data_IF_864383051643
#
_entry.id   IF_864383051643
#
_cell.length_a   1.000
_cell.length_b   1.000
_cell.length_c   1.000
_cell.angle_alpha   90.00
_cell.angle_beta   90.00
_cell.angle_gamma   90.00
#
_symmetry.space_group_name_H-M   'P 1'
#
loop_
_entity.id
_entity.type
_entity.pdbx_description
1 polymer ?
#
# COMPACT_ATOMS: atom_id res chain seq x y z
N UNK A 1 -4.37 -0.04 -13.76
CA UNK A 1 -3.79 -1.29 -12.21
C UNK A 1 -4.46 -2.51 -12.24
N UNK A 2 -5.53 -2.65 -12.59
CA UNK A 2 -6.21 -3.72 -12.45
C UNK A 2 -6.27 -5.08 -13.92
N UNK A 3 -6.30 -4.46 -14.65
CA UNK A 3 -5.96 -5.24 -16.07
C UNK A 3 -4.55 -5.59 -16.08
N UNK A 4 -2.91 -4.80 -15.49
CA UNK A 4 -2.02 -5.33 -15.39
C UNK A 4 -1.81 -6.24 -14.27
N UNK A 5 -2.49 -6.50 -13.33
CA UNK A 5 -2.37 -7.34 -12.31
C UNK A 5 -3.19 -8.35 -12.79
N UNK A 6 -4.02 -8.48 -13.42
CA UNK A 6 -4.85 -9.52 -13.42
C UNK A 6 -4.06 -10.74 -14.96
N UNK A 7 -3.50 -9.67 -15.48
CA UNK A 7 -2.38 -10.42 -16.55
C UNK A 7 -1.14 -11.19 -15.85
N UNK A 8 -1.05 -11.21 -14.94
CA UNK A 8 0.24 -11.88 -14.43
C UNK A 8 -0.20 -12.73 -13.62
N UNK A 9 -2.01 -13.26 -13.63
CA UNK A 9 -2.77 -13.86 -12.29
C UNK A 9 -1.63 -15.46 -12.66
N UNK A 10 -0.97 -15.89 -13.32
CA UNK A 10 -0.71 -17.10 -13.29
C UNK A 10 1.00 -17.09 -13.79
N UNK A 11 1.56 -15.82 -13.44
CA UNK A 11 3.13 -15.96 -13.71
C UNK A 11 3.72 -16.41 -11.99
N UNK A 12 5.05 -17.01 -12.11
CA UNK A 12 6.06 -16.95 -11.32
C UNK A 12 6.16 -15.75 -10.10
N UNK A 13 6.00 -16.30 -9.02
CA UNK A 13 6.55 -14.93 -7.95
C UNK A 13 7.88 -13.76 -8.74
N UNK A 14 8.98 -14.71 -9.40
CA UNK A 14 9.88 -13.97 -9.57
C UNK A 14 9.56 -13.23 -10.87
N UNK A 15 8.96 -13.10 -11.46
CA UNK A 15 8.26 -12.52 -12.62
C UNK A 15 7.10 -11.54 -12.84
N UNK A 16 6.35 -11.76 -11.53
CA UNK A 16 5.71 -10.79 -10.51
C UNK A 16 5.80 -9.36 -10.62
N UNK A 17 5.95 -8.33 -11.16
CA UNK A 17 5.93 -6.61 -11.11
C UNK A 17 4.48 -6.31 -10.43
N UNK A 18 4.96 -5.67 -9.38
CA UNK A 18 3.82 -5.18 -8.24
C UNK A 18 3.37 -3.65 -9.32
N UNK A 19 2.02 -3.77 -9.78
CA UNK A 19 1.73 -2.66 -10.09
C UNK A 19 0.42 -1.89 -9.40
N UNK A 20 0.63 -1.97 -7.87
CA UNK A 20 0.01 -1.21 -6.94
C UNK A 20 0.57 -0.37 -6.13
N UNK A 21 1.70 0.04 -6.99
CA UNK A 21 2.39 1.35 -6.83
C UNK A 21 1.87 2.73 -7.30
N UNK A 22 1.30 2.28 -8.76
CA UNK A 22 0.89 2.97 -9.86
C UNK A 22 -0.29 3.85 -8.94
N UNK A 23 -1.04 3.10 -7.77
CA UNK A 23 -2.11 3.61 -7.47
C UNK A 23 -1.39 4.65 -5.99
N UNK A 24 -0.12 4.44 -5.70
CA UNK A 24 0.23 5.80 -4.50
C UNK A 24 0.90 6.35 -6.02
N UNK A 25 1.94 6.52 -6.71
CA UNK A 25 2.38 7.43 -7.72
C UNK A 25 1.86 8.76 -8.05
N UNK A 26 0.64 9.43 -7.87
CA UNK A 26 0.20 10.29 -8.11
C UNK A 26 -0.58 11.12 -6.19
N UNK A 27 -0.09 10.79 -5.17
CA UNK A 27 0.04 11.11 -4.52
C UNK A 27 1.64 11.24 -3.07
N UNK A 28 1.49 12.03 -2.37
CA UNK A 28 2.44 12.84 -1.73
C UNK A 28 2.59 11.70 -0.11
N UNK A 29 3.24 11.74 0.37
CA UNK A 29 3.21 10.55 1.75
C UNK A 29 1.85 11.45 2.65
N UNK A 30 2.58 12.89 2.96
CA UNK A 30 1.67 13.72 3.29
C UNK A 30 0.23 13.15 3.14
N UNK A 31 -0.59 13.21 1.81
CA UNK A 31 -2.16 13.26 1.31
C UNK A 31 -2.24 12.20 2.09
N UNK A 32 -1.41 10.99 1.68
CA UNK A 32 -1.87 9.32 2.28
C UNK A 32 -2.07 9.49 3.87
N UNK A 33 -1.04 10.06 4.64
CA UNK A 33 -1.37 10.19 6.43
C UNK A 33 -2.64 11.31 6.55
N UNK A 34 -3.11 12.24 5.48
CA UNK A 34 -4.07 13.32 5.92
C UNK A 34 -5.17 11.80 5.56
N UNK A 35 -5.35 11.42 4.42
CA UNK A 35 -6.62 10.58 4.49
C UNK A 35 -6.50 9.72 6.07
N UNK A 36 -5.46 8.87 5.79
CA UNK A 36 -5.43 7.75 6.95
C UNK A 36 -6.06 8.44 8.34
N UNK A 37 -5.84 9.86 8.55
CA UNK A 37 -6.07 10.45 9.48
C UNK A 37 -7.93 10.80 9.24
N UNK A 38 -8.33 10.99 8.30
CA UNK A 38 -9.57 11.30 7.63
C UNK A 38 -10.48 10.25 8.29
N UNK A 39 -9.88 8.70 8.09
CA UNK A 39 -10.46 7.71 8.01
C UNK A 39 -10.22 6.77 9.62
N UNK A 40 -9.63 7.47 10.48
CA UNK A 40 -9.99 7.20 11.94
C UNK A 40 -10.47 8.25 12.49
N UNK A 41 -11.09 9.49 11.92
CA UNK A 41 -12.08 10.81 12.54
C UNK A 41 -13.13 9.95 13.00
N UNK A 42 -13.67 9.55 13.68
CA UNK A 42 -15.18 9.63 13.93
C UNK A 42 -16.16 10.93 13.78
N UNK A 43 -17.33 10.96 14.01
CA UNK A 43 -18.15 12.05 14.21
C UNK A 43 -18.19 13.00 15.78
N UNK A 44 -17.76 11.43 17.05
CA UNK A 44 -17.66 11.95 18.11
C UNK A 44 -16.68 12.86 18.23
N UNK A 45 -15.39 12.92 17.60
CA UNK A 45 -14.34 13.52 17.64
C UNK A 45 -15.07 15.35 17.19
N UNK A 46 -14.43 16.05 18.34
CA UNK A 46 -14.46 17.59 18.04
C UNK A 46 -13.25 18.21 17.89
N UNK A 47 -12.31 17.44 17.55
CA UNK A 47 -10.98 18.17 16.89
C UNK A 47 -10.43 17.62 15.96
N UNK A 48 -9.64 18.54 15.18
CA UNK A 48 -8.79 17.99 14.11
C UNK A 48 -7.83 16.96 14.39
N UNK A 49 -7.74 15.86 14.11
CA UNK A 49 -7.01 14.25 14.32
C UNK A 49 -5.53 14.54 12.93
N UNK A 50 -4.29 14.51 13.08
CA UNK A 50 -3.58 14.61 12.10
C UNK A 50 -2.63 13.39 12.72
N UNK A 51 -2.38 12.53 12.33
CA UNK A 51 -1.31 11.21 12.56
C UNK A 51 -0.01 11.53 11.88
N UNK A 52 0.75 11.85 12.52
CA UNK A 52 2.73 12.19 12.68
C UNK A 52 3.36 11.01 12.27
N UNK A 53 3.66 11.10 10.99
CA UNK A 53 4.62 9.63 10.83
C UNK A 53 5.98 10.50 10.28
N UNK A 54 6.88 9.90 10.49
CA UNK A 54 8.64 10.21 9.96
C UNK A 54 8.61 10.09 8.04
N UNK A 55 8.92 10.80 7.67
CA UNK A 55 9.56 11.06 6.24
C UNK A 55 9.84 9.98 6.10
N UNK A 56 9.91 9.35 4.72
CA UNK A 56 10.12 7.67 4.38
C UNK A 56 11.67 7.84 4.46
N UNK A 57 12.04 8.77 3.97
CA UNK A 57 13.73 8.84 4.21
C UNK A 57 13.98 9.04 5.72
N UNK A 58 13.55 9.53 6.52
CA UNK A 58 13.82 9.59 7.89
C UNK A 58 13.65 8.60 8.86
N UNK A 59 12.32 7.23 8.22
CA UNK A 59 12.32 6.04 8.61
C UNK A 59 13.42 5.21 8.29
N UNK A 60 13.82 5.25 6.62
CA UNK A 60 14.77 4.45 6.67
C UNK A 60 16.30 4.81 7.24
N UNK A 61 16.64 5.99 7.55
CA UNK A 61 17.63 6.37 8.19
C UNK A 61 17.67 6.05 9.93
N UNK A 62 16.44 5.82 10.57
CA UNK A 62 16.14 5.42 11.56
C UNK A 62 16.06 3.98 12.02
N UNK A 63 15.85 2.93 10.88
CA UNK A 63 15.41 1.79 10.68
C UNK A 63 15.71 1.09 9.53
N UNK A 64 17.26 1.28 9.32
CA UNK A 64 18.12 0.81 8.09
C UNK A 64 18.06 -0.63 8.06
N UNK A 65 17.59 -1.94 8.84
CA UNK A 65 17.38 -3.23 8.44
C UNK A 65 15.62 -3.25 8.64
N UNK A 66 15.01 -2.54 8.42
CA UNK A 66 13.74 -2.81 8.83
C UNK A 66 12.73 -1.39 7.94
N UNK A 67 12.86 -1.63 6.57
CA UNK A 67 12.65 -0.20 5.97
C UNK A 67 11.07 -0.37 5.75
N UNK A 68 9.98 -0.80 5.55
CA UNK A 68 9.08 -0.60 6.59
C UNK A 68 8.00 -0.18 5.68
N UNK A 69 7.94 0.64 4.63
CA UNK A 69 7.56 2.16 4.06
C UNK A 69 5.89 1.65 3.03
N UNK A 70 6.03 0.53 2.62
CA UNK A 70 4.96 -0.05 1.74
C UNK A 70 3.58 0.60 2.08
N UNK A 71 3.20 1.20 3.11
CA UNK A 71 2.16 1.57 3.96
C UNK A 71 1.84 3.01 3.26
N UNK A 72 2.87 3.72 2.56
CA UNK A 72 2.88 4.92 2.47
C UNK A 72 3.32 5.22 0.59
N UNK A 73 4.56 3.62 0.32
CA UNK A 73 5.06 3.67 -1.06
C UNK A 73 3.72 2.47 -2.22
N UNK A 74 3.29 2.21 -1.38
CA UNK A 74 2.90 0.62 -1.85
C UNK A 74 3.67 -0.54 -2.53
N UNK A 75 5.13 0.19 -2.46
CA UNK A 75 6.21 -0.94 -2.44
C UNK A 75 6.30 -2.30 -1.93
N UNK A 76 5.90 -3.18 -2.25
CA UNK A 76 5.94 -4.38 -1.21
C UNK A 76 7.24 -5.01 -2.02
N UNK A 77 8.75 -5.42 -0.76
CA UNK A 77 9.77 -5.50 -1.54
C UNK A 77 10.17 -7.23 -2.06
N UNK A 78 9.31 -7.68 -1.76
CA UNK A 78 9.47 -9.54 -2.05
C UNK A 78 8.37 -9.74 -3.23
N UNK A 79 9.18 -10.81 -3.95
CA UNK A 79 8.41 -11.33 -4.80
C UNK A 79 7.11 -11.83 -4.68
N UNK A 80 7.26 -12.74 -3.39
CA UNK A 80 6.08 -13.15 -3.27
C UNK A 80 4.94 -12.05 -2.11
N UNK A 81 5.40 -10.85 -1.72
CA UNK A 81 4.56 -9.55 -1.30
C UNK A 81 3.87 -8.76 -2.59
N UNK A 82 4.44 -8.84 -4.12
CA UNK A 82 4.34 -8.41 -5.36
C UNK A 82 3.03 -9.58 -5.53
N UNK A 83 3.23 -10.52 -5.87
CA UNK A 83 1.78 -11.58 -5.95
C UNK A 83 0.74 -11.17 -4.37
N UNK A 84 0.97 -11.31 -3.72
CA UNK A 84 -0.21 -10.99 -2.87
C UNK A 84 -0.65 -9.25 -3.18
N UNK A 85 0.16 -8.27 -3.07
CA UNK A 85 -0.28 -7.13 -3.51
C UNK A 85 -1.43 -7.02 -4.67
N UNK A 86 -0.82 -7.57 -5.70
CA UNK A 86 -1.91 -7.92 -7.09
C UNK A 86 -2.75 -8.23 -6.47
N UNK A 87 -2.94 -9.48 -6.03
CA UNK A 87 -3.78 -10.46 -5.57
C UNK A 87 -5.10 -9.52 -4.69
N UNK A 88 -4.38 -9.01 -4.14
CA UNK A 88 -5.47 -7.95 -2.83
C UNK A 88 -6.14 -7.27 -3.55
N UNK A 89 -5.58 -6.18 -4.37
CA UNK A 89 -6.21 -5.29 -5.21
C UNK A 89 -7.04 -6.21 -6.19
N UNK A 90 -6.75 -7.01 -7.02
CA UNK A 90 -8.18 -8.07 -7.22
C UNK A 90 -8.99 -8.20 -6.49
N UNK A 91 -9.28 -9.39 -5.42
CA UNK A 91 -10.02 -8.86 -5.09
C UNK A 91 -10.94 -7.58 -4.19
N UNK A 92 -10.20 -6.75 -3.64
CA UNK A 92 -10.79 -5.77 -3.71
C UNK A 92 -11.86 -4.81 -4.93
N UNK A 93 -10.72 -5.36 -6.17
CA UNK A 93 -11.62 -4.48 -7.20
C UNK A 93 -12.97 -5.75 -7.73
N UNK A 94 -12.75 -6.35 -7.33
CA UNK A 94 -13.63 -7.46 -8.05
C UNK A 94 -14.84 -8.08 -6.53
N UNK A 95 -14.71 -7.24 -5.43
CA UNK A 95 -15.73 -6.95 -4.33
C UNK A 95 -15.38 -8.71 -3.64
N UNK A 96 -14.37 -9.39 -3.60
CA UNK A 96 -13.99 -10.39 -3.24
C UNK A 96 -13.65 -10.78 -1.75
N UNK A 97 -14.30 -11.42 -0.90
CA UNK A 97 -14.13 -11.21 0.63
C UNK A 97 -13.04 -12.57 0.59
N UNK A 98 -12.01 -12.53 0.11
CA UNK A 98 -11.42 -13.63 0.09
C UNK A 98 -9.69 -12.86 0.63
N UNK A 99 -8.94 -14.15 1.29
CA UNK A 99 -7.16 -14.06 0.89
C UNK A 99 -6.50 -14.04 0.11
N UNK A 100 -5.39 -13.11 0.42
CA UNK A 100 -4.38 -13.03 -0.87
C UNK A 100 -3.13 -14.07 -0.99
N UNK A 101 -3.49 -14.46 -0.38
CA UNK A 101 -1.82 -15.50 0.18
C UNK A 101 -2.73 -17.03 0.50
#
# INVERSE_FOLDING_TARGET
VYAKCKAQESFKDTDVVNYVTAIYEPFQPQEVSDKISEMLSSPGIKAEVKIIFQTVEDLHIACPKNLGDWYFTGDYPTPGGNRVVNRAFMNFYEGKDARAY
#
